data_IF_824591128585
#
_entry.id   IF_824591128585
#
_cell.length_a   1.000
_cell.length_b   1.000
_cell.length_c   1.000
_cell.angle_alpha   90.00
_cell.angle_beta   90.00
_cell.angle_gamma   90.00
#
_symmetry.space_group_name_H-M   'P 1'
#
loop_
_entity.id
_entity.type
_entity.pdbx_description
1 polymer ?
#
# COMPACT_ATOMS: atom_id res chain seq x y z
N UNK A 1 18.40 -4.39 -3.01
CA UNK A 1 18.51 -2.85 -3.70
C UNK A 1 17.39 -2.29 -3.31
N UNK A 2 17.42 -0.95 -2.79
CA UNK A 2 16.33 -0.23 -3.30
C UNK A 2 16.05 0.49 -4.41
N UNK A 3 14.68 -0.19 -4.24
CA UNK A 3 14.00 0.74 -5.83
C UNK A 3 13.52 1.96 -5.82
N UNK A 4 13.75 2.63 -7.01
CA UNK A 4 13.55 4.11 -7.25
C UNK A 4 12.44 4.20 -7.86
N UNK A 5 11.95 5.41 -8.08
CA UNK A 5 10.65 6.03 -8.65
C UNK A 5 10.73 5.35 -10.33
N UNK A 6 11.80 5.49 -10.78
CA UNK A 6 12.35 5.33 -12.26
C UNK A 6 12.15 4.07 -12.18
N UNK A 7 12.78 2.85 -11.96
CA UNK A 7 12.54 1.41 -11.56
C UNK A 7 10.76 0.86 -11.32
N UNK A 8 10.11 1.53 -10.39
CA UNK A 8 8.43 1.29 -10.52
C UNK A 8 8.14 1.95 -11.68
N UNK A 9 8.71 3.18 -12.30
CA UNK A 9 7.54 3.61 -14.06
C UNK A 9 7.88 3.06 -14.19
N UNK A 10 8.80 2.55 -14.77
CA UNK A 10 9.83 1.75 -15.82
C UNK A 10 9.40 0.14 -15.49
N UNK A 11 9.01 -0.22 -14.55
CA UNK A 11 8.24 -1.54 -14.21
C UNK A 11 6.70 -1.72 -15.21
N UNK A 12 5.90 -0.62 -14.69
CA UNK A 12 4.99 -0.37 -14.92
C UNK A 12 4.34 0.21 -16.61
N UNK A 13 5.31 0.97 -17.17
CA UNK A 13 5.17 1.27 -18.34
C UNK A 13 6.60 1.06 -18.91
N UNK A 14 6.71 -0.32 -19.88
CA UNK A 14 8.43 -0.56 -19.85
C UNK A 14 8.87 -0.01 -21.61
N UNK A 15 7.54 0.80 -22.30
CA UNK A 15 7.64 1.55 -23.15
C UNK A 15 7.57 3.19 -23.34
N UNK A 16 7.34 3.28 -21.62
CA UNK A 16 7.94 4.87 -21.09
C UNK A 16 6.19 5.20 -20.78
N UNK A 17 5.63 5.78 -19.87
CA UNK A 17 4.46 6.32 -19.06
C UNK A 17 3.72 7.45 -20.00
N UNK A 18 2.21 7.28 -20.42
CA UNK A 18 1.81 8.16 -20.85
C UNK A 18 1.56 9.35 -20.20
N UNK A 19 1.28 10.62 -20.53
CA UNK A 19 1.29 11.67 -19.90
C UNK A 19 0.55 11.81 -18.10
N UNK A 20 1.24 12.08 -17.65
CA UNK A 20 0.48 12.95 -16.04
C UNK A 20 -1.37 13.35 -16.50
N UNK A 21 -2.22 12.35 -15.57
CA UNK A 21 -3.50 12.27 -15.58
C UNK A 21 -3.99 13.00 -14.22
N UNK A 22 -4.58 13.93 -13.99
CA UNK A 22 -4.96 14.22 -13.02
C UNK A 22 -4.16 15.92 -12.80
N UNK A 23 -4.13 15.85 -11.38
CA UNK A 23 -4.04 17.19 -10.81
C UNK A 23 -2.26 17.09 -9.38
N UNK A 24 -2.07 15.93 -9.92
CA UNK A 24 -0.68 15.73 -9.86
C UNK A 24 -1.22 15.35 -7.85
N UNK A 25 -0.02 15.46 -7.06
CA UNK A 25 -0.24 14.87 -5.85
C UNK A 25 -0.83 16.21 -5.14
N UNK A 26 -1.99 15.76 -4.16
CA UNK A 26 -2.59 16.02 -3.19
C UNK A 26 -1.49 17.13 -2.50
N UNK A 27 -2.34 18.18 -1.79
CA UNK A 27 -1.60 19.14 -0.31
C UNK A 27 -1.96 17.86 0.83
N UNK A 28 -1.12 16.92 0.68
CA UNK A 28 -1.01 16.15 1.92
C UNK A 28 0.20 15.84 2.58
N UNK A 29 0.56 15.47 3.67
CA UNK A 29 2.11 14.84 4.09
C UNK A 29 2.06 13.34 3.28
N UNK A 30 2.87 13.08 2.51
CA UNK A 30 3.06 12.02 1.64
C UNK A 30 4.61 11.94 1.87
N UNK A 31 5.14 11.16 1.29
CA UNK A 31 6.48 9.90 1.08
C UNK A 31 6.74 10.88 -0.13
N UNK A 32 7.97 11.28 0.39
CA UNK A 32 9.00 11.87 -1.31
C UNK A 32 8.65 11.26 -2.42
N UNK A 33 9.26 9.77 -2.36
CA UNK A 33 8.98 8.71 -3.68
C UNK A 33 6.99 8.98 -4.03
N UNK A 34 6.67 8.74 -3.23
CA UNK A 34 5.27 9.02 -3.46
C UNK A 34 4.80 10.12 -4.14
N UNK A 35 5.45 11.61 -3.76
CA UNK A 35 4.89 12.68 -4.21
C UNK A 35 5.54 13.12 -5.67
N UNK A 36 6.46 12.04 -5.87
CA UNK A 36 7.31 12.28 -7.15
C UNK A 36 6.59 11.39 -8.07
N UNK A 37 6.17 10.06 -7.79
CA UNK A 37 5.15 8.72 -8.38
C UNK A 37 4.31 9.51 -8.73
N UNK A 38 3.26 10.07 -8.07
CA UNK A 38 2.00 10.92 -8.37
C UNK A 38 2.33 12.03 -9.67
N UNK A 39 3.22 12.75 -9.21
CA UNK A 39 3.52 14.00 -9.69
C UNK A 39 4.09 13.43 -11.55
N UNK A 40 4.31 12.08 -12.14
CA UNK A 40 4.53 11.34 -12.62
C UNK A 40 3.33 10.60 -13.55
N UNK A 41 3.30 9.91 -12.32
CA UNK A 41 1.32 9.21 -13.30
C UNK A 41 0.34 9.36 -12.87
N UNK A 42 -0.11 10.94 -11.99
CA UNK A 42 -1.68 11.22 -11.46
C UNK A 42 -1.83 11.13 -10.60
N UNK A 43 -2.75 11.22 -9.62
CA UNK A 43 -3.37 10.93 -8.49
C UNK A 43 -4.16 9.40 -8.28
N UNK A 44 -3.91 8.73 -9.13
CA UNK A 44 -4.36 7.57 -9.07
C UNK A 44 -3.87 6.51 -10.12
N UNK A 45 -3.80 5.47 -9.98
CA UNK A 45 -3.53 4.41 -11.46
C UNK A 45 -3.83 2.89 -10.60
N UNK A 46 -4.33 2.29 -12.06
CA UNK A 46 -4.41 0.60 -11.26
C UNK A 46 -3.53 -0.32 -11.96
N UNK A 47 -3.23 -1.56 -11.46
CA UNK A 47 -2.60 -2.31 -11.94
C UNK A 47 -2.89 -3.44 -11.46
N UNK A 48 -3.01 -4.59 -12.93
CA UNK A 48 -3.40 -6.13 -13.59
C UNK A 48 -4.77 -5.78 -12.80
N UNK A 49 -5.48 -5.33 -13.16
CA UNK A 49 -6.86 -4.85 -13.14
C UNK A 49 -7.50 -5.61 -11.65
N UNK A 50 -6.06 -4.81 -10.76
CA UNK A 50 -6.69 -6.20 -9.48
C UNK A 50 -6.16 -5.25 -8.17
N UNK A 51 -4.82 -4.42 -8.19
CA UNK A 51 -4.69 -3.28 -7.18
C UNK A 51 -4.95 -1.64 -7.81
N UNK A 52 -5.35 -0.91 -6.70
CA UNK A 52 -5.89 0.75 -7.07
C UNK A 52 -5.17 1.19 -6.16
N UNK A 53 -4.40 2.18 -6.72
CA UNK A 53 -3.43 3.31 -5.96
C UNK A 53 -4.50 4.56 -6.15
N UNK A 54 -5.14 5.12 -5.22
CA UNK A 54 -6.03 5.91 -5.24
C UNK A 54 -5.93 7.37 -4.45
N UNK A 55 -4.54 7.62 -4.09
CA UNK A 55 -3.90 8.81 -3.75
C UNK A 55 -4.53 10.23 -3.89
N UNK A 56 -5.73 11.02 -3.63
CA UNK A 56 -5.73 11.78 -4.21
C UNK A 56 -6.31 13.10 -2.91
N UNK A 57 -6.99 14.15 -3.40
CA UNK A 57 -7.50 15.09 -2.43
C UNK A 57 -8.42 15.01 -1.17
N UNK A 58 -9.56 13.66 -1.66
CA UNK A 58 -9.97 12.85 -0.32
C UNK A 58 -9.72 11.58 0.36
N UNK A 59 -8.40 11.21 0.07
CA UNK A 59 -7.70 10.26 0.98
C UNK A 59 -7.83 10.47 2.26
N UNK A 60 -8.23 11.14 2.74
CA UNK A 60 -8.48 11.61 4.06
C UNK A 60 -9.89 11.52 4.61
N UNK A 61 -10.52 12.10 3.59
CA UNK A 61 -12.36 11.11 3.75
C UNK A 61 -12.34 9.86 3.75
N UNK A 62 -11.70 9.29 2.72
CA UNK A 62 -11.89 7.88 2.11
C UNK A 62 -10.93 6.91 3.98
N UNK A 63 -10.07 7.55 3.98
CA UNK A 63 -9.58 7.07 5.23
C UNK A 63 -10.83 6.91 6.54
N UNK A 64 -11.05 8.19 7.10
CA UNK A 64 -12.01 8.05 7.64
C UNK A 64 -13.01 7.19 7.80
N UNK A 65 -14.07 6.67 6.30
CA UNK A 65 -14.90 5.67 6.42
C UNK A 65 -13.86 4.31 6.54
N UNK A 66 -12.89 4.04 6.23
CA UNK A 66 -12.27 3.09 6.38
C UNK A 66 -11.72 2.54 7.70
N UNK A 67 -11.79 3.41 8.41
CA UNK A 67 -11.70 3.66 9.98
C UNK A 67 -12.46 3.17 10.65
N UNK A 68 -14.25 3.83 10.38
CA UNK A 68 -15.37 3.45 10.58
C UNK A 68 -15.52 1.48 10.44
N UNK A 69 -14.90 1.52 9.34
CA UNK A 69 -15.26 -0.01 8.69
C UNK A 69 -14.25 -0.83 9.80
N UNK A 70 -13.10 -0.49 9.93
CA UNK A 70 -12.52 -1.55 11.08
C UNK A 70 -12.99 -1.69 12.29
N UNK A 71 -13.53 -0.19 12.31
CA UNK A 71 -13.73 -0.41 14.26
C UNK A 71 -15.10 -1.09 14.35
N UNK A 72 -16.05 -0.99 13.35
CA UNK A 72 -17.11 -2.02 13.28
C UNK A 72 -16.75 -3.03 12.99
N UNK A 73 -15.73 -3.73 12.78
CA UNK A 73 -15.48 -5.48 12.75
C UNK A 73 -14.53 -5.83 13.80
N UNK A 74 -13.35 -5.06 14.42
CA UNK A 74 -13.27 -5.21 15.62
C UNK A 74 -13.32 -4.88 16.94
N UNK A 75 -14.64 -3.89 16.84
CA UNK A 75 -15.30 -3.47 18.20
C UNK A 75 -14.46 -2.45 18.99
N UNK A 76 -13.62 -1.67 18.49
CA UNK A 76 -12.34 -0.97 18.94
C UNK A 76 -11.73 -0.15 18.28
N UNK A 77 -10.86 0.56 18.59
CA UNK A 77 -10.35 2.05 18.31
C UNK A 77 -9.01 1.16 17.74
N UNK A 78 -8.52 0.21 18.19
CA UNK A 78 -7.27 -0.60 17.51
C UNK A 78 -7.34 -1.80 17.61
N UNK A 79 -6.17 -2.36 16.94
CA UNK A 79 -6.18 -3.60 16.88
C UNK A 79 -4.54 -4.15 17.51
N UNK A 80 -4.39 -5.35 17.76
CA UNK A 80 -2.68 -5.43 18.37
C UNK A 80 -2.66 -6.70 17.79
N UNK A 81 -1.54 -6.88 16.72
CA UNK A 81 -0.90 -7.77 16.32
C UNK A 81 -0.14 -8.74 16.78
N UNK A 82 -0.13 -9.83 17.39
CA UNK A 82 0.91 -10.52 18.30
C UNK A 82 2.28 -11.42 17.52
N UNK A 83 3.32 -10.51 17.90
CA UNK A 83 4.76 -10.61 16.60
C UNK A 83 4.99 -12.41 16.82
N UNK A 84 4.56 -13.09 17.43
CA UNK A 84 5.05 -14.59 17.38
C UNK A 84 3.46 -15.53 16.40
N UNK A 85 2.55 -14.31 16.56
CA UNK A 85 1.29 -15.71 15.66
C UNK A 85 1.78 -16.12 14.27
N UNK A 86 1.95 -17.26 13.67
CA UNK A 86 2.46 -17.64 12.28
C UNK A 86 0.97 -16.90 11.54
N UNK A 87 0.91 -16.10 10.77
CA UNK A 87 0.48 -15.98 9.33
C UNK A 87 0.80 -16.98 8.63
N UNK A 88 0.02 -18.31 8.57
CA UNK A 88 -0.08 -19.25 8.49
C UNK A 88 0.32 -19.83 7.14
N UNK A 89 2.23 -20.10 7.27
CA UNK A 89 2.94 -20.73 6.35
C UNK A 89 4.07 -19.62 5.86
N UNK A 90 3.93 -18.36 6.88
CA UNK A 90 4.94 -17.44 6.18
C UNK A 90 5.96 -16.64 7.08
N UNK A 91 7.04 -17.08 7.78
CA UNK A 91 7.92 -16.48 8.39
C UNK A 91 7.91 -15.12 8.40
N UNK A 92 7.24 -14.12 8.72
CA UNK A 92 7.78 -12.22 8.92
C UNK A 92 9.27 -12.61 9.02
N UNK A 93 10.05 -12.50 8.40
CA UNK A 93 11.57 -12.31 8.58
C UNK A 93 11.75 -11.00 9.15
N UNK A 94 12.35 -10.79 10.48
CA UNK A 94 12.39 -9.36 10.80
C UNK A 94 11.99 -8.66 11.77
N UNK A 95 10.74 -9.66 12.27
CA UNK A 95 10.01 -8.70 13.34
C UNK A 95 10.49 -9.14 14.70
N UNK A 96 11.39 -8.20 15.23
CA UNK A 96 12.06 -8.23 16.65
C UNK A 96 10.49 -8.36 17.63
N UNK A 97 10.53 -9.68 18.26
CA UNK A 97 9.55 -10.42 18.85
C UNK A 97 8.39 -9.08 19.55
N UNK A 98 7.67 -8.80 19.30
CA UNK A 98 6.73 -7.69 20.26
C UNK A 98 5.28 -7.20 20.08
N UNK A 99 4.59 -7.28 20.60
CA UNK A 99 2.83 -7.09 20.15
C UNK A 99 3.03 -6.10 19.64
N UNK A 100 2.43 -5.74 18.40
CA UNK A 100 1.81 -4.49 17.81
C UNK A 100 0.77 -3.59 17.63
N UNK A 101 0.68 -2.55 18.27
CA UNK A 101 -0.06 -1.91 18.03
C UNK A 101 -0.72 -1.06 16.95
N UNK A 102 -1.51 -1.29 15.87
CA UNK A 102 -2.34 -0.52 15.63
C UNK A 102 -3.44 0.54 15.59
N UNK A 103 -3.16 1.77 15.50
CA UNK A 103 -4.26 2.47 15.99
C UNK A 103 -5.07 3.33 14.48
N UNK A 104 -6.39 2.84 14.32
CA UNK A 104 -7.14 2.84 12.63
C UNK A 104 -7.26 4.74 12.70
N UNK A 105 -7.28 5.42 13.71
CA UNK A 105 -6.77 7.22 13.14
C UNK A 105 -5.75 7.16 12.60
N UNK A 106 -4.49 6.73 13.02
CA UNK A 106 -3.19 7.06 12.50
C UNK A 106 -3.39 6.36 11.13
N UNK A 107 -3.88 5.70 10.66
CA UNK A 107 -4.18 4.94 9.39
C UNK A 107 -4.40 6.34 8.11
N UNK A 108 -3.75 5.88 6.88
CA UNK A 108 -4.06 7.01 6.07
C UNK A 108 -3.89 5.54 4.62
N UNK A 109 -5.09 5.88 3.87
CA UNK A 109 -5.53 4.44 3.08
C UNK A 109 -4.90 5.30 1.38
N UNK A 110 -4.19 4.00 1.39
CA UNK A 110 -3.56 4.37 -0.07
C UNK A 110 -3.79 3.50 -1.20
N UNK A 111 -5.08 2.50 -1.00
CA UNK A 111 -5.16 1.96 -2.14
C UNK A 111 -5.91 0.10 -1.64
N UNK A 112 -6.62 -0.52 -2.87
CA UNK A 112 -6.99 -1.99 -2.37
C UNK A 112 -6.93 -2.51 -3.55
N UNK A 113 -7.19 -3.99 -3.17
CA UNK A 113 -7.37 -5.04 -3.98
C UNK A 113 -8.57 -5.09 -4.66
N UNK A 114 -8.99 -5.85 -5.17
CA UNK A 114 -10.46 -6.11 -5.87
C UNK A 114 -11.18 -6.94 -5.05
N UNK A 115 -10.62 -7.83 -4.36
CA UNK A 115 -10.18 -9.07 -2.91
C UNK A 115 -10.82 -8.35 -1.91
N UNK A 116 -10.96 -7.31 -1.45
CA UNK A 116 -10.57 -6.32 -0.19
C UNK A 116 -9.70 -6.26 0.32
N UNK A 117 -8.58 -6.54 0.22
CA UNK A 117 -7.73 -6.78 0.61
C UNK A 117 -7.13 -4.86 0.97
N UNK A 118 -6.86 -4.35 1.81
CA UNK A 118 -6.48 -3.10 1.53
C UNK A 118 -4.88 -2.44 2.34
N UNK A 119 -4.32 -1.58 1.82
CA UNK A 119 -2.81 -1.39 2.15
C UNK A 119 -3.51 0.24 2.55
N UNK A 120 -2.83 0.82 3.64
CA UNK A 120 -3.03 2.08 4.21
C UNK A 120 -1.04 2.08 4.34
N UNK A 121 -0.81 3.50 4.79
CA UNK A 121 0.50 3.86 5.21
C UNK A 121 0.14 4.32 7.37
N UNK A 122 0.78 3.73 8.07
CA UNK A 122 0.99 3.93 9.64
C UNK A 122 1.45 5.69 9.60
N UNK A 123 0.83 6.57 9.42
CA UNK A 123 1.19 7.79 9.51
C UNK A 123 1.51 8.58 10.92
N UNK A 124 2.31 7.73 11.50
CA UNK A 124 2.69 8.10 13.11
C UNK A 124 4.65 8.75 13.02
N UNK A 125 4.98 10.16 12.74
CA UNK A 125 5.85 10.23 12.63
C UNK A 125 6.38 11.12 11.13
N UNK A 126 7.47 11.04 10.85
CA UNK A 126 7.95 11.59 9.41
C UNK A 126 7.30 10.54 8.15
N UNK A 127 6.74 11.14 7.39
CA UNK A 127 5.76 10.81 6.18
C UNK A 127 7.49 10.01 5.37
N UNK A 128 8.37 9.97 5.03
CA UNK A 128 9.33 9.03 4.68
C UNK A 128 9.99 8.00 5.82
N UNK A 129 9.32 7.72 6.26
CA UNK A 129 9.82 7.14 8.03
C UNK A 129 7.96 5.93 7.60
N UNK A 130 7.22 6.35 7.05
CA UNK A 130 5.60 5.97 7.59
C UNK A 130 5.88 4.63 7.32
N UNK A 131 5.41 3.69 8.08
CA UNK A 131 5.24 1.94 7.79
C UNK A 131 4.16 1.76 6.45
N UNK A 132 4.47 0.21 5.85
CA UNK A 132 2.76 0.28 5.17
C UNK A 132 2.26 -1.33 5.85
N UNK A 133 1.31 -1.12 5.69
CA UNK A 133 0.53 -1.81 6.48
C UNK A 133 -0.85 -2.21 5.37
N UNK A 134 -0.75 -3.62 5.33
CA UNK A 134 -1.94 -4.84 4.46
C UNK A 134 -2.53 -5.13 5.34
N UNK A 135 -3.45 -5.81 4.72
CA UNK A 135 -5.01 -5.57 5.76
C UNK A 135 -5.85 -6.00 5.04
N UNK A 136 -6.42 -7.75 5.13
CA UNK A 136 -7.40 -8.53 5.02
C UNK A 136 -8.31 -9.24 5.61
N UNK A 137 -9.47 -9.58 5.70
CA UNK A 137 -10.56 -9.87 6.45
C UNK A 137 -9.94 -9.45 8.38
N UNK A 138 -9.51 -10.40 8.94
CA UNK A 138 -8.46 -10.97 10.13
C UNK A 138 -6.59 -10.28 9.98
N UNK A 139 -6.33 -10.44 8.93
CA UNK A 139 -4.98 -10.63 8.50
C UNK A 139 -4.13 -9.25 8.66
N UNK A 140 -3.24 -9.06 9.34
CA UNK A 140 -2.70 -7.95 9.13
C UNK A 140 -1.09 -8.36 8.24
N UNK A 141 -0.34 -7.16 7.84
CA UNK A 141 1.10 -7.39 7.22
C UNK A 141 1.76 -5.94 7.40
N UNK A 142 2.95 -5.75 8.43
CA UNK A 142 3.63 -4.63 8.31
C UNK A 142 5.00 -4.51 7.31
N UNK A 143 5.22 -3.93 7.17
CA UNK A 143 6.41 -3.58 5.71
C UNK A 143 6.89 -1.99 6.62
N UNK A 144 8.08 -2.30 7.08
CA UNK A 144 9.07 -1.07 7.36
C UNK A 144 10.21 -0.67 5.68
N UNK A 145 9.60 -0.39 4.49
CA UNK A 145 10.26 0.30 3.47
C UNK A 145 9.58 1.63 3.02
N UNK A 146 9.99 2.10 2.12
CA UNK A 146 9.28 3.37 0.78
C UNK A 146 8.41 2.80 0.51
N UNK A 147 7.53 3.29 -0.21
CA UNK A 147 6.29 2.78 -0.71
C UNK A 147 6.65 2.22 -2.17
N UNK A 148 7.66 2.97 -2.78
CA UNK A 148 8.00 2.47 -4.17
C UNK A 148 8.66 1.17 -3.69
N UNK A 149 9.59 0.77 -2.70
CA UNK A 149 9.97 -0.12 -2.60
C UNK A 149 9.12 -1.80 -2.44
N UNK A 150 8.01 -1.66 -1.79
CA UNK A 150 6.69 -2.23 -1.42
C UNK A 150 6.21 -2.57 -2.66
N UNK A 151 6.07 -1.44 -3.57
CA UNK A 151 4.78 -1.36 -4.84
C UNK A 151 6.23 -2.24 -5.92
N UNK A 152 7.18 -2.08 -6.01
CA UNK A 152 8.13 -2.45 -7.20
C UNK A 152 8.44 -4.32 -6.72
N UNK A 153 8.74 -4.13 -5.27
CA UNK A 153 9.20 -5.57 -4.96
C UNK A 153 8.08 -6.34 -4.96
N UNK A 154 6.58 -6.10 -4.53
CA UNK A 154 5.28 -6.57 -5.10
C UNK A 154 4.94 -6.98 -6.54
N UNK A 155 5.27 -6.14 -7.11
CA UNK A 155 4.88 -6.23 -8.63
C UNK A 155 6.06 -6.63 -9.61
N UNK A 156 7.08 -7.16 -8.78
CA UNK A 156 7.99 -7.97 -9.60
C UNK A 156 8.29 -9.16 -9.03
N UNK A 157 7.31 -9.55 -7.89
CA UNK A 157 7.59 -10.66 -7.67
C UNK A 157 8.92 -11.41 -6.29
N UNK A 158 9.51 -10.07 -6.33
CA UNK A 158 10.99 -9.97 -5.68
C UNK A 158 10.67 -10.22 -4.35
N UNK A 159 9.33 -9.77 -3.73
CA UNK A 159 8.44 -10.66 -2.47
C UNK A 159 7.13 -10.66 -1.94
N UNK A 160 6.57 -11.53 -1.26
CA UNK A 160 5.29 -11.95 -1.32
C UNK A 160 4.91 -11.07 -0.43
N UNK A 161 3.44 -10.56 -0.06
CA UNK A 161 2.96 -10.15 0.97
C UNK A 161 1.71 -11.63 0.97
N UNK A 162 1.81 -11.61 2.85
CA UNK A 162 0.78 -12.51 3.04
C UNK A 162 -0.43 -12.34 3.09
N UNK A 163 -1.09 -11.09 2.66
CA UNK A 163 -2.04 -10.23 2.82
C UNK A 163 -2.81 -10.40 1.24
N UNK A 164 -1.78 -10.47 0.67
CA UNK A 164 -2.26 -10.11 -0.70
C UNK A 164 -1.99 -11.88 -1.77
N UNK A 165 -2.40 -12.44 -2.00
CA UNK A 165 -2.91 -14.00 -1.85
C UNK A 165 -3.45 -14.93 -2.99
N UNK A 166 -3.45 -14.19 -4.05
CA UNK A 166 -4.09 -14.54 -5.17
C UNK A 166 -3.16 -15.52 -6.04
N UNK A 167 -3.79 -16.32 -6.54
CA UNK A 167 -2.76 -17.20 -7.06
C UNK A 167 -2.18 -16.39 -8.47
N UNK A 168 -1.36 -16.68 -9.08
CA UNK A 168 -0.06 -15.87 -10.07
C UNK A 168 -0.62 -14.32 -10.32
N UNK A 169 -0.44 -13.95 -9.06
CA UNK A 169 -0.61 -12.14 -8.95
C UNK A 169 0.56 -12.61 -8.40
N UNK A 170 1.66 -10.88 -8.48
CA UNK A 170 1.00 -10.02 -10.05
C UNK A 170 1.12 -11.28 -11.22
N UNK A 171 0.38 -10.40 -12.12
CA UNK A 171 0.48 -11.24 -13.70
C UNK A 171 2.11 -11.21 -14.36
N UNK A 172 2.21 -11.72 -15.15
CA UNK A 172 3.77 -11.70 -15.99
C UNK A 172 3.89 -10.61 -16.90
N UNK A 173 2.74 -10.08 -17.66
CA UNK A 173 2.55 -8.84 -18.25
C UNK A 173 1.81 -7.91 -17.46
N UNK A 174 2.27 -6.50 -16.77
CA UNK A 174 1.42 -5.97 -16.06
C UNK A 174 0.35 -5.18 -16.70
N UNK A 175 -1.16 -4.80 -16.75
CA UNK A 175 -1.37 -3.73 -17.55
C UNK A 175 -2.10 -2.45 -16.76
N UNK A 176 -2.25 -1.62 -16.74
CA UNK A 176 -1.97 -0.12 -16.26
C UNK A 176 -3.17 0.64 -16.90
N UNK A 177 -4.03 0.88 -15.41
CA UNK A 177 -5.10 2.19 -16.37
C UNK A 177 -4.76 3.57 -15.42
N UNK A 178 -4.38 4.19 -15.82
CA UNK A 178 -4.41 5.52 -15.29
C UNK A 178 -5.83 6.12 -14.94
N UNK A 179 -5.58 6.74 -13.42
CA UNK A 179 -7.43 7.01 -12.48
C UNK A 179 -7.25 8.39 -13.50
N UNK A 180 -8.59 8.67 -14.32
CA UNK A 180 -9.21 10.12 -14.83
C UNK A 180 -9.62 11.22 -13.96
#
# INVERSE_FOLDING_TARGET
MMATVDDLVLLLFPQGPPPPVGDGPPDLPLPADVRELLTRLGSGFEVDNRFHVTVNENTPKWSRIWWRNLRQVHGSDEVTIMGDAPLRGVPLRGAEGGDYRIVFSDLLFLGSDDNGANLYWETVGDPDQWALLAHSGERWARHEMSTVDYLHGLLSGSFRCPVFTLADWPEADLDVVLST
#
